data_IF_500812463299
#
_entry.id   IF_500812463299
#
_cell.length_a   1.000
_cell.length_b   1.000
_cell.length_c   1.000
_cell.angle_alpha   90.00
_cell.angle_beta   90.00
_cell.angle_gamma   90.00
#
_symmetry.space_group_name_H-M   'P 1'
#
loop_
_entity.id
_entity.type
_entity.pdbx_description
1 polymer ?
#
# COMPACT_ATOMS: atom_id res chain seq x y z
N UNK A 1 -14.09 6.94 -4.82
CA UNK A 1 -12.64 6.33 -5.11
C UNK A 1 -12.50 6.31 -6.71
N UNK A 2 -10.83 6.16 -7.02
CA UNK A 2 -10.53 6.07 -8.76
C UNK A 2 -10.46 4.49 -9.12
N UNK A 3 -9.91 3.63 -7.98
CA UNK A 3 -9.12 2.13 -8.14
C UNK A 3 -9.63 1.08 -6.50
N UNK A 4 -9.86 0.15 -6.83
CA UNK A 4 -9.65 -0.72 -5.54
C UNK A 4 -8.59 -1.47 -5.55
N UNK A 5 -8.20 -1.57 -4.05
CA UNK A 5 -6.69 -2.58 -3.93
C UNK A 5 -6.88 -3.35 -2.44
N UNK A 6 -6.26 -4.44 -2.58
CA UNK A 6 -6.20 -4.99 -1.43
C UNK A 6 -6.04 -4.06 0.10
N UNK A 7 -6.88 -4.40 1.08
CA UNK A 7 -6.92 -3.32 1.81
C UNK A 7 -7.24 -4.23 3.90
N UNK A 8 -7.91 -5.48 3.17
CA UNK A 8 -7.96 -6.31 4.39
C UNK A 8 -7.01 -7.45 5.10
N UNK A 9 -6.98 -8.14 5.63
CA UNK A 9 -5.72 -8.59 6.47
C UNK A 9 -4.61 -8.56 5.57
N UNK A 10 -4.21 -7.51 5.46
CA UNK A 10 -2.89 -7.23 4.42
C UNK A 10 -1.66 -7.48 5.96
N UNK A 11 -0.92 -8.37 5.65
CA UNK A 11 0.73 -8.68 6.52
C UNK A 11 1.49 -7.77 6.15
N UNK A 12 2.03 -6.54 6.61
CA UNK A 12 3.21 -5.63 6.52
C UNK A 12 3.97 -5.76 7.77
N UNK A 13 5.28 -5.56 7.35
CA UNK A 13 6.12 -4.84 8.40
C UNK A 13 5.78 -4.21 9.51
N UNK A 14 5.81 -3.86 10.68
CA UNK A 14 5.67 -3.28 11.77
C UNK A 14 6.57 -2.84 13.18
N UNK A 15 5.86 -1.87 13.34
CA UNK A 15 7.21 -1.06 13.85
C UNK A 15 7.25 -1.52 15.75
N UNK A 16 8.44 -2.67 16.12
CA UNK A 16 8.85 -3.11 17.43
C UNK A 16 8.11 -1.91 18.63
N UNK A 17 8.72 -0.56 18.54
CA UNK A 17 8.52 0.05 19.34
C UNK A 17 6.65 0.83 19.60
N UNK A 18 5.80 0.73 18.59
CA UNK A 18 4.73 0.89 18.00
C UNK A 18 3.78 0.16 19.00
N UNK A 19 4.36 -1.51 18.57
CA UNK A 19 3.43 -2.48 19.16
C UNK A 19 3.82 -2.96 20.66
N UNK A 20 4.70 -2.35 20.98
CA UNK A 20 5.21 -2.48 22.79
C UNK A 20 3.88 -1.56 23.45
N UNK A 21 3.61 -0.54 22.83
CA UNK A 21 2.92 0.80 22.93
C UNK A 21 1.44 0.21 22.91
N UNK A 22 0.77 -0.44 21.99
CA UNK A 22 -0.19 -0.50 21.99
C UNK A 22 -0.92 -1.80 22.61
N UNK A 23 -0.25 -2.92 22.36
CA UNK A 23 -0.99 -3.97 23.02
C UNK A 23 -0.96 -4.82 23.92
N UNK A 24 0.81 -4.89 25.14
CA UNK A 24 0.94 -5.67 25.57
C UNK A 24 1.76 -6.67 25.51
N UNK A 25 1.15 -7.27 24.01
CA UNK A 25 1.47 -8.40 22.81
C UNK A 25 3.10 -8.54 22.98
N UNK A 26 3.88 -9.19 22.72
CA UNK A 26 5.39 -9.40 22.31
C UNK A 26 5.50 -8.58 20.74
N UNK A 27 6.71 -7.24 20.98
CA UNK A 27 6.67 -7.12 20.01
C UNK A 27 7.22 -7.79 18.15
N UNK A 28 5.85 -7.74 17.30
CA UNK A 28 6.43 -8.57 16.38
C UNK A 28 7.21 -8.13 14.92
N UNK A 29 7.72 -8.84 14.42
CA UNK A 29 8.27 -7.61 13.00
C UNK A 29 7.22 -7.12 11.96
N UNK A 30 6.38 -8.51 11.90
CA UNK A 30 5.02 -7.88 11.03
C UNK A 30 3.58 -8.31 11.84
N UNK A 31 2.65 -7.20 11.53
CA UNK A 31 1.25 -7.50 11.75
C UNK A 31 0.31 -7.84 10.44
N UNK A 32 -0.67 -7.81 10.88
CA UNK A 32 -1.75 -7.84 9.87
C UNK A 32 -3.25 -7.03 9.93
N UNK A 33 -3.20 -5.55 9.56
CA UNK A 33 -4.09 -4.93 9.69
C UNK A 33 -4.86 -4.97 8.46
N UNK A 34 -6.43 -3.95 8.41
CA UNK A 34 -7.17 -3.93 7.44
C UNK A 34 -7.47 -2.11 7.49
N UNK A 35 -7.35 -2.05 6.35
CA UNK A 35 -8.17 -0.22 6.11
C UNK A 35 -7.56 0.22 4.55
N UNK A 36 -8.24 1.42 4.53
CA UNK A 36 -7.88 2.08 3.03
C UNK A 36 -6.44 2.72 2.88
N UNK A 37 -5.98 2.59 4.26
CA UNK A 37 -4.31 3.40 4.63
C UNK A 37 -3.80 1.49 4.05
N UNK A 38 -4.04 0.83 3.77
CA UNK A 38 -3.50 -0.16 3.42
C UNK A 38 -3.98 -0.93 1.97
N UNK A 39 -4.48 -0.06 1.32
CA UNK A 39 -5.09 -0.27 0.22
C UNK A 39 -4.14 0.44 -0.90
N UNK A 40 -3.78 2.05 -0.40
CA UNK A 40 -3.50 2.99 -0.99
C UNK A 40 -1.56 2.91 -1.03
N UNK A 41 -0.88 1.51 -0.35
CA UNK A 41 0.67 1.46 -0.74
C UNK A 41 0.42 0.47 -1.90
N UNK A 42 -0.25 -0.26 -1.92
CA UNK A 42 -0.51 -1.79 -2.96
C UNK A 42 -0.82 -0.85 -4.26
N UNK A 43 -1.33 0.46 -4.24
CA UNK A 43 -1.49 1.45 -5.49
C UNK A 43 -0.57 2.26 -5.89
N UNK A 44 -0.13 2.78 -5.31
CA UNK A 44 1.33 3.38 -4.95
C UNK A 44 2.64 2.46 -5.35
N UNK A 45 2.69 1.50 -5.29
CA UNK A 45 3.49 0.24 -5.78
C UNK A 45 3.58 -0.12 -7.17
N UNK A 46 2.25 -0.13 -7.55
CA UNK A 46 2.05 -0.73 -9.12
C UNK A 46 2.18 1.09 -10.05
N UNK A 47 2.23 2.20 -9.53
CA UNK A 47 3.03 3.56 -10.00
C UNK A 47 3.89 3.78 -10.00
N UNK A 48 4.42 3.22 -9.23
CA UNK A 48 5.82 3.46 -9.37
C UNK A 48 6.74 2.34 -9.89
N UNK A 49 6.35 1.54 -10.54
CA UNK A 49 6.48 -0.10 -11.27
C UNK A 49 6.19 0.77 -13.08
N UNK A 50 4.90 1.30 -12.80
CA UNK A 50 4.60 2.27 -14.03
C UNK A 50 5.35 3.27 -14.10
N UNK A 51 6.19 3.85 -13.46
CA UNK A 51 7.18 5.56 -13.70
C UNK A 51 7.99 4.64 -14.11
N UNK A 52 8.52 3.41 -13.31
CA UNK A 52 10.32 3.34 -13.89
C UNK A 52 9.91 2.84 -14.79
N UNK A 53 8.73 2.05 -15.96
CA UNK A 53 8.61 1.48 -17.57
C UNK A 53 8.73 2.58 -17.99
N UNK A 54 7.69 3.72 -17.74
CA UNK A 54 7.15 4.73 -18.49
C UNK A 54 7.80 5.83 -17.75
N UNK A 55 8.65 6.73 -17.66
CA UNK A 55 9.09 7.74 -17.15
C UNK A 55 9.20 9.07 -17.47
N UNK A 56 8.15 8.94 -19.17
CA UNK A 56 7.47 10.34 -19.69
C UNK A 56 6.18 10.43 -19.35
N UNK A 57 5.28 8.96 -18.73
CA UNK A 57 4.17 9.49 -18.17
C UNK A 57 3.58 10.16 -17.42
N UNK A 58 2.75 11.28 -18.03
CA UNK A 58 2.46 12.31 -16.85
C UNK A 58 1.08 11.32 -15.99
N UNK A 59 1.03 12.29 -14.55
CA UNK A 59 0.10 11.67 -13.86
C UNK A 59 -1.09 10.86 -13.98
N UNK A 60 -1.56 11.55 -15.16
CA UNK A 60 -2.71 11.41 -15.41
C UNK A 60 -3.08 10.51 -16.73
N UNK A 61 -2.05 10.27 -17.19
CA UNK A 61 -1.96 8.76 -17.88
C UNK A 61 -1.52 7.85 -17.39
N UNK A 62 -1.03 7.83 -16.22
CA UNK A 62 -0.68 6.91 -15.45
C UNK A 62 -1.83 6.45 -14.68
N UNK A 63 -2.30 6.99 -13.79
CA UNK A 63 -4.34 6.82 -13.07
C UNK A 63 -5.13 6.09 -14.72
N UNK A 64 -4.99 6.62 -16.19
CA UNK A 64 -5.76 6.28 -16.89
C UNK A 64 -5.27 4.89 -17.40
N UNK A 65 -4.17 4.55 -17.05
CA UNK A 65 -3.62 2.96 -17.49
C UNK A 65 -3.67 2.33 -16.49
N UNK A 66 -4.18 2.52 -15.11
CA UNK A 66 -4.39 1.92 -14.02
C UNK A 66 -6.15 1.84 -14.13
N UNK A 67 -7.14 2.40 -14.45
CA UNK A 67 -7.97 2.74 -14.66
C UNK A 67 -9.11 2.06 -15.11
N UNK A 68 -8.06 1.63 -16.68
CA UNK A 68 -8.91 1.51 -18.00
C UNK A 68 -8.33 -0.42 -17.98
N UNK A 69 -7.62 -0.39 -16.99
CA UNK A 69 -7.23 -2.55 -17.31
C UNK A 69 -8.04 -3.06 -15.58
#
# INVERSE_FOLDING_TARGET
>A
PDITAPGVDILAAFSLVAEASVSGRPSLKYNSLSGTSMSCPHVSGVVGLLKKVHPDWSPAAIRSAIMTT
#
